data_IF_250971562379
#
_entry.id   IF_250971562379
#
_cell.length_a   1.000
_cell.length_b   1.000
_cell.length_c   1.000
_cell.angle_alpha   90.00
_cell.angle_beta   90.00
_cell.angle_gamma   90.00
#
_symmetry.space_group_name_H-M   'P 1'
#
loop_
_entity.id
_entity.type
_entity.pdbx_description
1 polymer ?
#
# COMPACT_ATOMS: atom_id res chain seq x y z
N UNK A 1 -35.97 20.15 -73.87
CA UNK A 1 -35.07 18.59 -74.55
C UNK A 1 -34.33 18.89 -73.22
N UNK A 2 -34.77 18.25 -72.21
CA UNK A 2 -34.03 16.62 -71.30
C UNK A 2 -33.15 16.75 -70.55
N UNK A 3 -33.06 16.83 -69.25
CA UNK A 3 -33.95 15.80 -68.38
C UNK A 3 -32.97 14.81 -68.00
N UNK A 4 -32.61 14.66 -66.43
CA UNK A 4 -31.84 13.11 -65.72
C UNK A 4 -30.68 13.51 -65.17
N UNK A 5 -29.94 13.35 -64.34
CA UNK A 5 -30.61 12.45 -62.61
C UNK A 5 -30.01 12.92 -61.52
N UNK A 6 -31.04 11.85 -60.42
CA UNK A 6 -31.30 12.64 -59.08
C UNK A 6 -29.42 11.68 -58.67
N UNK A 7 -29.71 12.49 -57.32
CA UNK A 7 -29.36 11.00 -56.36
C UNK A 7 -29.20 12.03 -54.93
N UNK A 8 -29.68 11.75 -53.61
CA UNK A 8 -29.77 11.91 -52.59
C UNK A 8 -28.81 12.32 -51.73
N UNK A 9 -28.64 13.59 -50.24
CA UNK A 9 -28.15 13.31 -49.32
C UNK A 9 -28.78 14.06 -48.49
N UNK A 10 -29.85 13.66 -47.54
CA UNK A 10 -30.25 13.75 -46.23
C UNK A 10 -29.74 13.08 -45.07
N UNK A 11 -29.78 13.79 -43.83
CA UNK A 11 -29.71 13.42 -42.59
C UNK A 11 -28.35 12.88 -42.14
N UNK A 12 -27.49 13.51 -41.12
CA UNK A 12 -26.89 12.75 -39.11
C UNK A 12 -26.62 14.17 -38.96
N UNK A 13 -27.59 14.91 -38.51
CA UNK A 13 -26.99 15.55 -37.54
C UNK A 13 -26.94 15.00 -36.22
N UNK A 14 -25.64 14.47 -35.68
CA UNK A 14 -24.81 13.52 -34.71
C UNK A 14 -24.66 14.92 -33.51
N UNK A 15 -25.66 14.79 -32.63
CA UNK A 15 -25.01 15.75 -31.01
C UNK A 15 -23.85 15.34 -30.55
N UNK A 16 -22.69 16.31 -30.85
CA UNK A 16 -21.82 16.25 -29.90
C UNK A 16 -22.50 17.40 -28.78
N UNK A 17 -22.68 16.45 -27.44
CA UNK A 17 -22.94 17.31 -26.40
C UNK A 17 -21.97 17.31 -25.49
N UNK A 18 -21.19 18.32 -25.10
CA UNK A 18 -20.47 18.43 -24.20
C UNK A 18 -20.55 17.82 -22.54
N UNK A 19 -20.18 16.63 -22.22
CA UNK A 19 -21.12 16.34 -20.56
C UNK A 19 -19.89 16.68 -19.92
N UNK A 20 -19.37 17.85 -19.85
CA UNK A 20 -18.50 18.06 -18.34
C UNK A 20 -19.65 18.83 -17.55
N UNK A 21 -20.45 18.32 -16.97
CA UNK A 21 -20.56 18.45 -15.55
C UNK A 21 -19.84 18.64 -14.38
N UNK A 22 -19.11 20.07 -14.30
CA UNK A 22 -18.41 20.16 -13.19
C UNK A 22 -19.03 20.01 -12.14
N UNK A 23 -18.61 18.95 -11.56
CA UNK A 23 -19.48 18.61 -9.92
C UNK A 23 -18.72 20.05 -9.35
N UNK A 24 -19.71 20.86 -8.81
CA UNK A 24 -19.93 21.96 -8.20
C UNK A 24 -20.23 21.32 -6.60
N UNK A 25 -19.84 21.29 -5.74
CA UNK A 25 -20.35 20.91 -4.74
C UNK A 25 -20.95 22.49 -4.05
N UNK A 26 -22.20 22.35 -3.56
CA UNK A 26 -22.44 23.19 -2.54
C UNK A 26 -21.51 23.30 -1.34
N UNK A 27 -21.30 24.97 -1.59
CA UNK A 27 -20.32 25.53 -0.60
C UNK A 27 -21.37 25.87 0.44
N UNK A 28 -21.07 24.74 1.47
CA UNK A 28 -21.74 25.48 3.02
C UNK A 28 -21.02 26.11 3.75
N UNK A 29 -20.98 27.48 3.28
CA UNK A 29 -19.67 28.26 4.61
C UNK A 29 -19.44 28.23 6.01
N UNK A 30 -20.02 27.31 6.58
CA UNK A 30 -20.39 26.96 8.11
C UNK A 30 -19.42 26.16 8.73
N UNK A 31 -18.42 25.05 7.73
CA UNK A 31 -17.94 24.27 8.52
C UNK A 31 -16.11 24.47 8.60
N UNK A 32 -15.81 25.51 8.74
CA UNK A 32 -14.37 25.77 9.43
C UNK A 32 -13.91 27.01 10.09
N UNK A 33 -14.04 27.33 11.22
CA UNK A 33 -13.13 27.57 12.43
C UNK A 33 -13.68 26.89 13.69
N UNK A 34 -12.92 25.34 13.69
CA UNK A 34 -12.65 25.08 14.92
C UNK A 34 -11.19 25.05 15.27
N UNK A 35 -10.82 26.22 16.06
CA UNK A 35 -9.51 26.27 16.43
C UNK A 35 -9.84 25.71 18.00
N UNK A 36 -8.22 24.13 17.56
CA UNK A 36 -8.15 23.62 19.12
C UNK A 36 -8.03 24.05 20.21
N UNK A 37 -8.98 24.73 21.08
CA UNK A 37 -8.66 24.73 22.36
C UNK A 37 -9.70 23.59 22.99
N UNK A 38 -9.21 22.04 23.35
CA UNK A 38 -9.60 21.89 23.99
C UNK A 38 -9.31 21.95 25.58
N UNK A 39 -8.94 22.93 26.76
CA UNK A 39 -9.22 23.43 28.10
C UNK A 39 -10.29 22.01 28.21
N UNK A 40 -10.08 20.92 29.28
CA UNK A 40 -10.87 20.05 30.10
C UNK A 40 -11.34 21.01 31.35
N UNK A 41 -12.44 20.83 31.11
CA UNK A 41 -13.54 21.00 31.78
C UNK A 41 -13.80 19.79 31.94
N UNK A 42 -13.70 18.57 33.12
CA UNK A 42 -14.62 17.55 33.84
C UNK A 42 -14.67 18.48 35.60
N UNK A 43 -15.85 18.92 35.59
CA UNK A 43 -16.55 19.47 36.75
C UNK A 43 -16.85 18.00 37.68
N UNK A 44 -16.70 17.50 38.91
CA UNK A 44 -16.52 16.49 39.47
C UNK A 44 -17.94 16.44 40.47
N UNK A 45 -18.20 15.44 40.08
CA UNK A 45 -18.69 15.10 41.75
C UNK A 45 -18.65 13.69 42.69
N UNK A 46 -18.35 14.06 44.10
CA UNK A 46 -18.43 13.28 45.07
C UNK A 46 -16.86 12.87 45.49
N UNK A 47 -17.27 13.00 47.06
CA UNK A 47 -16.03 12.40 47.87
C UNK A 47 -14.76 13.22 48.60
N UNK A 48 -14.25 13.93 49.20
CA UNK A 48 -14.33 13.78 50.84
C UNK A 48 -13.23 13.39 51.75
N UNK A 49 -12.16 13.75 52.35
CA UNK A 49 -11.44 12.99 53.09
C UNK A 49 -9.98 12.40 52.60
N UNK A 50 -8.62 12.79 52.71
CA UNK A 50 -8.02 12.71 53.55
C UNK A 50 -6.56 13.86 53.70
N UNK A 51 -6.60 14.08 54.74
CA UNK A 51 -5.16 15.28 55.38
C UNK A 51 -3.61 13.83 55.03
N UNK A 52 -2.65 14.63 54.97
CA UNK A 52 -1.46 14.45 55.72
C UNK A 52 0.21 13.85 54.75
N UNK A 53 0.64 14.94 54.95
CA UNK A 53 2.14 14.60 54.83
C UNK A 53 3.18 15.21 53.39
N UNK A 54 3.38 16.35 53.38
CA UNK A 54 4.90 16.20 52.70
C UNK A 54 5.98 15.64 53.27
N UNK A 55 6.83 15.49 53.05
CA UNK A 55 8.19 16.39 53.62
C UNK A 55 9.23 17.07 52.28
N UNK A 56 9.23 18.28 52.47
CA UNK A 56 10.61 18.72 51.57
C UNK A 56 12.00 18.15 51.54
N UNK A 57 13.06 17.87 50.44
CA UNK A 57 14.12 18.14 50.48
C UNK A 57 15.04 18.88 49.74
N UNK A 58 15.87 19.74 50.09
CA UNK A 58 16.77 20.76 49.26
C UNK A 58 17.79 20.03 48.57
N UNK A 59 18.29 21.33 47.73
CA UNK A 59 19.11 21.73 46.79
C UNK A 59 20.25 21.04 47.30
N UNK A 60 21.34 20.79 46.14
CA UNK A 60 22.66 20.65 45.97
C UNK A 60 23.23 19.82 45.17
N UNK A 61 24.02 20.66 44.07
CA UNK A 61 25.33 19.95 43.19
C UNK A 61 25.55 20.23 41.91
N UNK A 62 25.61 20.93 41.60
CA UNK A 62 26.44 21.99 40.35
C UNK A 62 27.73 21.01 39.90
N UNK A 63 27.60 20.46 38.81
CA UNK A 63 28.84 19.64 38.63
C UNK A 63 28.74 20.06 36.94
N UNK A 64 29.92 20.11 36.56
CA UNK A 64 30.69 20.50 35.00
C UNK A 64 30.71 19.15 34.38
N UNK A 65 30.85 19.60 33.26
CA UNK A 65 30.82 18.21 31.72
C UNK A 65 32.59 18.28 31.79
N UNK A 66 32.84 16.96 31.33
CA UNK A 66 34.02 16.74 31.31
C UNK A 66 33.84 16.31 29.62
N UNK A 67 34.97 17.27 29.01
CA UNK A 67 35.65 16.91 28.05
C UNK A 67 36.89 15.73 27.71
N UNK A 68 36.20 15.16 26.92
CA UNK A 68 37.51 14.11 26.44
C UNK A 68 37.41 14.45 25.11
N UNK A 69 38.54 14.24 24.69
CA UNK A 69 39.86 14.00 23.43
C UNK A 69 39.44 13.26 22.67
N UNK A 70 39.68 13.23 21.39
CA UNK A 70 40.06 12.57 20.27
C UNK A 70 41.21 11.30 20.59
N UNK A 71 41.27 10.11 20.70
CA UNK A 71 41.97 9.79 20.72
C UNK A 71 41.99 8.54 19.49
N UNK A 72 42.74 8.48 18.50
CA UNK A 72 43.14 7.31 17.71
C UNK A 72 43.64 6.10 17.76
N UNK A 73 42.83 4.96 16.94
CA UNK A 73 43.14 3.32 17.17
C UNK A 73 43.23 2.97 15.88
N UNK A 74 43.92 2.95 14.76
CA UNK A 74 45.14 1.85 14.94
C UNK A 74 43.89 0.22 14.34
N UNK A 75 43.50 0.02 13.59
CA UNK A 75 43.10 -1.23 13.24
C UNK A 75 44.44 -1.86 12.75
N UNK A 76 44.33 -3.34 13.54
CA UNK A 76 44.79 -4.66 13.46
C UNK A 76 43.82 -5.97 12.89
N UNK A 77 44.37 -6.21 11.27
CA UNK A 77 43.86 -6.96 11.28
C UNK A 77 44.01 -8.42 11.33
N UNK A 78 43.74 -9.19 11.98
CA UNK A 78 43.69 -10.47 12.43
C UNK A 78 42.78 -11.25 11.32
N UNK A 79 43.28 -12.00 9.94
CA UNK A 79 43.36 -12.94 9.43
C UNK A 79 43.09 -14.46 9.65
N UNK A 80 42.16 -15.20 10.22
CA UNK A 80 42.38 -16.34 10.19
C UNK A 80 42.04 -17.28 9.36
N UNK A 81 42.47 -17.66 8.85
CA UNK A 81 42.04 -18.81 7.65
C UNK A 81 41.41 -19.75 8.05
N UNK A 82 40.50 -20.56 8.22
CA UNK A 82 39.57 -21.60 8.15
C UNK A 82 39.32 -22.47 7.33
N UNK A 83 40.27 -23.15 6.42
CA UNK A 83 40.20 -24.20 5.55
C UNK A 83 38.91 -25.12 5.98
N UNK A 84 37.77 -25.44 5.02
CA UNK A 84 37.01 -26.18 5.04
C UNK A 84 37.27 -26.71 3.90
N UNK A 85 37.39 -28.25 4.53
CA UNK A 85 37.52 -29.56 3.51
C UNK A 85 36.34 -29.91 2.37
N UNK A 86 36.87 -30.08 1.13
CA UNK A 86 35.85 -30.28 0.36
C UNK A 86 35.60 -32.15 -0.03
N UNK A 87 34.26 -32.35 0.99
CA UNK A 87 33.92 -33.75 0.71
C UNK A 87 32.21 -33.97 -0.40
N UNK A 88 32.88 -34.19 -1.53
CA UNK A 88 32.25 -34.16 -2.63
C UNK A 88 31.63 -35.47 -2.66
N UNK A 89 30.32 -35.50 -2.37
CA UNK A 89 29.54 -37.37 -2.24
C UNK A 89 28.27 -36.95 -3.43
N UNK A 90 28.77 -37.74 -4.44
CA UNK A 90 28.46 -38.04 -5.51
C UNK A 90 26.67 -38.89 -5.25
N UNK A 91 25.41 -37.88 -5.36
CA UNK A 91 24.36 -37.88 -5.51
C UNK A 91 23.49 -36.84 -5.81
N UNK A 92 23.80 -36.66 -7.50
CA UNK A 92 23.30 -35.60 -7.92
C UNK A 92 22.81 -36.70 -9.63
N UNK A 93 21.57 -36.72 -9.65
CA UNK A 93 21.46 -37.45 -11.37
C UNK A 93 20.18 -37.90 -11.22
N UNK A 94 19.08 -38.06 -10.24
CA UNK A 94 17.58 -38.48 -10.16
C UNK A 94 16.62 -36.68 -10.19
N UNK A 95 16.87 -36.13 -10.05
CA UNK A 95 16.10 -34.54 -9.82
C UNK A 95 15.73 -34.06 -10.74
N UNK A 96 16.37 -34.22 -11.88
CA UNK A 96 16.90 -33.39 -12.67
C UNK A 96 15.87 -33.50 -14.04
N UNK A 97 15.69 -34.76 -14.00
CA UNK A 97 14.95 -35.29 -14.89
C UNK A 97 13.48 -34.59 -14.62
N UNK A 98 12.88 -34.91 -13.42
CA UNK A 98 11.32 -34.47 -12.88
C UNK A 98 11.45 -32.44 -13.01
N UNK A 99 12.63 -31.76 -13.21
CA UNK A 99 12.01 -30.53 -13.21
C UNK A 99 11.73 -30.63 -14.87
N UNK A 100 12.84 -30.80 -15.75
CA UNK A 100 12.44 -30.29 -16.93
C UNK A 100 11.17 -30.77 -18.11
N UNK A 101 10.80 -31.74 -17.40
CA UNK A 101 9.42 -32.43 -18.07
C UNK A 101 8.30 -31.44 -17.63
N UNK A 102 8.57 -30.53 -16.56
CA UNK A 102 6.94 -29.60 -15.99
C UNK A 102 7.01 -28.37 -16.52
N UNK A 103 8.49 -28.21 -17.14
CA UNK A 103 8.85 -26.38 -17.31
C UNK A 103 7.86 -26.57 -18.81
N UNK A 104 7.98 -28.00 -19.71
CA UNK A 104 7.26 -28.30 -20.73
C UNK A 104 5.67 -27.99 -20.70
N UNK A 105 5.24 -28.25 -19.78
CA UNK A 105 3.75 -28.27 -19.82
C UNK A 105 2.90 -27.05 -19.86
N UNK A 106 3.52 -25.82 -20.03
CA UNK A 106 3.30 -24.27 -19.42
C UNK A 106 3.76 -23.74 -20.89
N UNK A 107 4.86 -23.97 -21.41
CA UNK A 107 5.41 -23.37 -22.52
C UNK A 107 4.68 -23.06 -23.71
N UNK A 108 3.73 -23.63 -24.05
CA UNK A 108 2.66 -23.22 -24.80
C UNK A 108 1.46 -23.37 -24.87
N UNK A 109 1.10 -22.51 -23.98
CA UNK A 109 -0.06 -22.10 -23.20
C UNK A 109 -0.48 -20.71 -24.12
N UNK A 110 -1.57 -21.17 -24.90
CA UNK A 110 -2.47 -19.21 -25.50
C UNK A 110 -2.42 -18.85 -25.01
N UNK A 111 -2.33 -17.13 -24.43
CA UNK A 111 -3.17 -16.20 -23.54
C UNK A 111 -4.35 -16.65 -23.78
N UNK A 112 -4.90 -16.86 -22.39
CA UNK A 112 -6.74 -16.76 -22.52
C UNK A 112 -7.33 -15.82 -22.57
N UNK A 113 -7.48 -15.89 -24.01
CA UNK A 113 -9.17 -14.46 -24.43
C UNK A 113 -9.95 -13.75 -23.05
N UNK A 114 -9.86 -12.92 -23.10
CA UNK A 114 -9.79 -12.08 -21.54
C UNK A 114 -12.09 -12.02 -21.69
N UNK A 115 -12.39 -12.47 -20.55
CA UNK A 115 -13.78 -12.21 -20.40
C UNK A 115 -14.21 -11.07 -20.48
N UNK A 116 -15.69 -11.03 -20.46
CA UNK A 116 -16.38 -9.34 -21.69
C UNK A 116 -16.58 -9.08 -20.02
N UNK A 117 -16.15 -9.48 -18.50
CA UNK A 117 -16.69 -8.81 -17.10
C UNK A 117 -15.00 -8.12 -17.03
N UNK A 118 -13.91 -8.99 -17.49
CA UNK A 118 -12.34 -8.48 -17.72
C UNK A 118 -12.26 -7.06 -18.15
N UNK A 119 -12.91 -7.24 -19.52
CA UNK A 119 -12.68 -6.43 -20.63
C UNK A 119 -13.46 -5.11 -20.04
N UNK A 120 -14.41 -5.30 -19.73
CA UNK A 120 -15.70 -3.99 -18.96
C UNK A 120 -14.36 -3.66 -17.75
N UNK A 121 -13.75 -4.07 -16.69
CA UNK A 121 -13.38 -3.37 -15.85
C UNK A 121 -12.23 -3.44 -16.48
N UNK A 122 -11.46 -3.27 -17.09
CA UNK A 122 -10.16 -2.63 -17.69
C UNK A 122 -10.74 -1.17 -18.02
N UNK A 123 -11.49 -1.48 -19.18
CA UNK A 123 -11.78 -0.45 -19.81
C UNK A 123 -12.45 1.03 -18.50
N UNK A 124 -13.32 0.61 -17.90
CA UNK A 124 -13.61 1.28 -16.26
C UNK A 124 -12.06 1.85 -15.79
N UNK A 125 -11.37 0.94 -15.43
CA UNK A 125 -10.25 1.77 -14.86
C UNK A 125 -9.46 2.26 -15.68
N UNK A 126 -9.26 2.46 -16.84
CA UNK A 126 -8.90 3.26 -18.21
C UNK A 126 -9.59 4.27 -18.18
N UNK A 127 -10.70 4.40 -18.20
CA UNK A 127 -11.38 5.32 -17.21
C UNK A 127 -11.27 6.62 -16.16
N UNK A 128 -10.81 5.92 -15.17
CA UNK A 128 -10.42 6.25 -14.51
C UNK A 128 -8.67 6.87 -14.22
N UNK A 129 -8.27 5.81 -14.76
CA UNK A 129 -6.53 6.73 -15.13
C UNK A 129 -6.60 8.37 -16.04
N UNK A 130 -7.73 8.36 -16.58
CA UNK A 130 -7.98 9.28 -17.69
C UNK A 130 -8.33 10.60 -16.74
N UNK A 131 -9.36 10.40 -15.77
CA UNK A 131 -10.11 11.41 -14.46
C UNK A 131 -8.59 11.80 -13.47
N UNK A 132 -7.97 10.69 -12.89
CA UNK A 132 -7.34 10.75 -11.69
C UNK A 132 -5.23 10.96 -11.94
N UNK A 133 -4.67 10.98 -11.78
CA UNK A 133 -3.50 10.98 -11.99
C UNK A 133 -2.93 9.68 -10.76
N UNK A 134 -2.05 8.56 -11.34
CA UNK A 134 -2.37 7.66 -10.87
C UNK A 134 -0.91 7.87 -9.71
N UNK A 135 -1.72 7.41 -8.40
CA UNK A 135 -0.85 7.54 -7.15
C UNK A 135 0.51 6.93 -7.36
N UNK A 136 1.56 7.20 -6.29
CA UNK A 136 2.83 6.42 -6.32
C UNK A 136 3.77 6.91 -7.54
N UNK A 137 3.22 7.27 -8.78
CA UNK A 137 3.81 7.55 -9.76
C UNK A 137 4.48 9.31 -9.70
N UNK A 138 5.90 9.43 -10.68
CA UNK A 138 6.24 11.20 -10.08
C UNK A 138 5.16 12.01 -11.37
N UNK A 139 4.49 11.86 -12.08
CA UNK A 139 3.11 12.53 -12.10
C UNK A 139 2.69 13.27 -10.75
N UNK A 140 1.69 12.01 -10.43
CA UNK A 140 1.45 12.23 -9.00
C UNK A 140 2.14 13.14 -8.07
N UNK A 141 3.56 12.52 -7.44
CA UNK A 141 4.39 13.43 -6.93
C UNK A 141 4.19 14.84 -7.16
N UNK A 142 4.12 15.23 -8.28
CA UNK A 142 4.92 16.52 -9.48
C UNK A 142 3.13 17.66 -8.81
N UNK A 143 1.88 16.48 -8.97
CA UNK A 143 0.61 16.88 -8.85
C UNK A 143 0.46 17.33 -7.16
N UNK A 144 0.76 16.90 -6.49
CA UNK A 144 1.38 17.03 -4.90
C UNK A 144 1.75 18.26 -4.81
N UNK A 145 3.29 18.22 -5.27
CA UNK A 145 3.87 19.62 -4.69
C UNK A 145 3.25 20.92 -5.73
N UNK A 146 2.81 20.72 -6.87
CA UNK A 146 1.83 21.78 -7.08
C UNK A 146 1.02 22.39 -6.25
N UNK A 147 -0.21 20.91 -5.46
CA UNK A 147 -1.08 21.23 -4.76
C UNK A 147 -0.45 22.45 -3.55
N UNK A 148 0.74 22.09 -2.94
CA UNK A 148 1.33 22.19 -1.80
C UNK A 148 1.45 24.22 -1.94
N UNK A 149 2.48 24.21 -2.96
CA UNK A 149 2.94 25.65 -4.00
C UNK A 149 1.37 26.24 -4.02
N UNK A 150 0.12 25.62 -4.59
CA UNK A 150 -0.91 26.60 -4.91
C UNK A 150 -1.58 27.27 -3.17
N UNK A 151 -1.25 26.05 -2.55
CA UNK A 151 -2.10 26.52 -0.90
C UNK A 151 -1.21 27.53 -0.05
N UNK A 152 0.45 27.45 -0.42
CA UNK A 152 1.65 28.26 -0.39
C UNK A 152 1.18 29.65 -0.87
N UNK A 153 1.26 30.07 -2.35
CA UNK A 153 0.54 30.94 -2.85
C UNK A 153 -0.85 31.88 -2.21
N UNK A 154 -1.53 31.05 -2.01
CA UNK A 154 -2.93 31.48 -1.24
C UNK A 154 -3.01 32.28 -0.18
N UNK A 155 -1.71 31.56 0.81
CA UNK A 155 -1.73 31.67 2.11
C UNK A 155 -0.87 33.81 2.07
N UNK A 156 0.14 33.38 1.09
CA UNK A 156 1.05 34.49 1.10
C UNK A 156 0.68 35.83 0.18
N UNK A 157 -0.67 35.15 -0.69
CA UNK A 157 -1.42 36.33 -1.71
C UNK A 157 -2.54 37.22 -0.74
N UNK A 158 -3.10 36.09 0.49
CA UNK A 158 -3.55 36.71 1.57
C UNK A 158 -2.85 37.92 2.15
N UNK A 159 -2.22 37.34 2.45
CA UNK A 159 -1.15 37.98 3.69
C UNK A 159 -0.65 39.66 3.06
N UNK A 160 -0.20 39.65 1.82
CA UNK A 160 0.40 40.89 1.19
C UNK A 160 -0.64 41.27 0.48
N UNK A 161 -1.99 41.11 0.26
CA UNK A 161 -3.28 41.38 -0.04
C UNK A 161 -3.17 41.94 -1.66
N UNK A 162 -2.95 40.74 -2.25
CA UNK A 162 -3.55 40.63 -3.79
C UNK A 162 -5.18 40.74 -4.15
N UNK A 163 -5.10 41.36 -4.73
CA UNK A 163 -6.64 41.27 -6.01
C UNK A 163 -7.35 40.10 -5.49
N UNK A 164 -8.49 40.19 -5.35
CA UNK A 164 -9.63 39.70 -5.02
C UNK A 164 -10.05 37.92 -6.42
N UNK A 165 -9.14 39.17 -7.78
CA UNK A 165 -9.78 38.26 -9.10
C UNK A 165 -8.76 36.98 -8.40
N UNK A 166 -7.29 37.66 -8.45
CA UNK A 166 -5.89 36.90 -8.59
C UNK A 166 -6.06 35.90 -7.25
N UNK A 167 -6.97 35.83 -6.47
CA UNK A 167 -7.01 34.86 -4.68
C UNK A 167 -8.29 33.66 -5.72
N UNK A 168 -8.71 34.76 -6.84
CA UNK A 168 -10.44 33.68 -7.05
C UNK A 168 -9.34 32.78 -8.48
N UNK A 169 -8.42 33.38 -9.30
CA UNK A 169 -7.50 32.58 -10.52
C UNK A 169 -6.88 31.45 -9.57
N UNK A 170 -6.19 31.34 -8.23
CA UNK A 170 -5.55 30.53 -7.45
C UNK A 170 -6.17 29.55 -6.96
N UNK A 171 -7.20 29.80 -6.31
CA UNK A 171 -8.21 28.85 -5.79
C UNK A 171 -9.00 27.57 -7.07
N UNK A 172 -8.90 28.38 -8.61
CA UNK A 172 -9.85 27.56 -9.58
C UNK A 172 -8.49 26.94 -9.76
N UNK A 173 -7.45 27.14 -10.25
CA UNK A 173 -6.39 25.94 -10.12
C UNK A 173 -5.93 24.94 -9.20
N UNK A 174 -6.29 24.98 -7.56
CA UNK A 174 -5.83 24.31 -6.78
C UNK A 174 -7.27 23.61 -6.81
N UNK A 175 -8.57 23.88 -6.99
CA UNK A 175 -9.54 23.10 -7.38
C UNK A 175 -9.70 22.20 -8.29
N UNK A 176 -8.44 22.93 -9.28
CA UNK A 176 -8.68 21.69 -10.62
C UNK A 176 -7.52 20.88 -10.60
N UNK A 177 -6.20 21.26 -9.88
CA UNK A 177 -5.28 20.49 -9.06
C UNK A 177 -6.08 19.12 -8.28
N UNK A 178 -6.30 19.59 -7.35
CA UNK A 178 -7.14 18.76 -6.37
C UNK A 178 -8.20 17.27 -6.82
N UNK A 179 -8.69 18.03 -8.00
CA UNK A 179 -9.38 17.22 -8.41
C UNK A 179 -9.31 15.93 -9.45
N UNK A 180 -7.87 16.23 -9.26
CA UNK A 180 -7.06 15.11 -10.33
C UNK A 180 -6.41 14.13 -9.05
N UNK A 181 -6.32 14.43 -7.92
CA UNK A 181 -5.51 14.04 -6.81
C UNK A 181 -6.42 13.03 -6.18
N UNK A 182 -6.28 11.21 -6.43
CA UNK A 182 -7.18 10.71 -5.92
C UNK A 182 -6.95 10.34 -4.59
N UNK A 183 -6.05 10.81 -3.91
CA UNK A 183 -6.16 10.69 -2.65
C UNK A 183 -7.11 11.83 -1.41
N UNK A 184 -6.62 12.97 -2.28
CA UNK A 184 -7.46 14.47 -1.97
C UNK A 184 -9.24 14.14 -2.42
N UNK A 185 -8.90 13.68 -3.39
CA UNK A 185 -10.95 13.15 -3.98
C UNK A 185 -11.85 12.25 -2.82
N UNK A 186 -10.86 11.14 -2.49
CA UNK A 186 -11.36 10.26 -1.63
C UNK A 186 -11.58 10.42 -0.49
N UNK A 187 -10.50 11.49 0.35
CA UNK A 187 -10.31 12.20 1.63
C UNK A 187 -12.25 12.99 1.65
N UNK A 188 -12.17 14.17 1.14
CA UNK A 188 -12.97 14.65 0.85
C UNK A 188 -14.67 14.20 0.91
N UNK A 189 -14.73 13.29 -0.23
CA UNK A 189 -15.92 12.60 -0.93
C UNK A 189 -16.34 11.56 0.50
N UNK A 190 -15.67 10.96 1.27
CA UNK A 190 -15.60 9.79 2.50
C UNK A 190 -16.40 10.89 3.45
N UNK A 191 -15.85 11.87 3.73
CA UNK A 191 -16.12 12.74 4.75
C UNK A 191 -17.69 13.36 4.12
N UNK A 192 -17.68 13.74 3.28
CA UNK A 192 -19.46 14.32 2.80
C UNK A 192 -20.00 13.00 3.00
N UNK A 193 -19.23 11.70 2.45
CA UNK A 193 -20.44 10.44 2.64
C UNK A 193 -21.29 10.36 4.35
N UNK A 194 -19.88 10.97 5.06
CA UNK A 194 -19.84 10.31 6.28
C UNK A 194 -20.90 11.16 7.17
N UNK A 195 -20.83 12.76 6.46
CA UNK A 195 -21.35 13.83 7.01
C UNK A 195 -23.32 13.88 6.80
N UNK A 196 -22.79 13.26 5.07
CA UNK A 196 -24.37 13.24 4.33
C UNK A 196 -25.73 12.02 5.44
N UNK A 197 -25.07 10.95 5.59
CA UNK A 197 -25.58 10.00 6.46
C UNK A 197 -25.93 10.56 8.06
N UNK A 198 -24.94 10.90 8.60
CA UNK A 198 -25.87 11.62 9.75
C UNK A 198 -26.31 13.01 9.77
N UNK A 199 -26.99 13.30 8.89
CA UNK A 199 -28.19 14.36 8.22
C UNK A 199 -29.06 13.42 7.59
N UNK A 200 -29.51 12.38 7.54
CA UNK A 200 -30.26 11.49 7.07
C UNK A 200 -30.65 11.31 5.35
N UNK A 201 -29.84 12.17 4.98
CA UNK A 201 -29.26 12.28 3.32
C UNK A 201 -29.07 11.06 2.58
N UNK A 202 -29.29 10.02 2.53
CA UNK A 202 -29.36 9.32 2.40
C UNK A 202 -28.91 8.50 0.86
N UNK A 203 -29.76 9.08 -0.36
CA UNK A 203 -29.12 9.32 -1.77
C UNK A 203 -28.03 10.03 -2.23
N UNK A 204 -27.56 11.55 -1.24
CA UNK A 204 -26.20 11.99 -1.05
C UNK A 204 -25.31 11.04 -0.75
N UNK A 205 -25.50 10.40 0.54
CA UNK A 205 -24.35 9.85 1.30
C UNK A 205 -23.82 8.75 -0.05
N UNK A 206 -24.38 8.15 -0.42
CA UNK A 206 -24.26 6.92 -1.49
C UNK A 206 -24.00 7.56 -2.59
N UNK A 207 -24.14 8.56 -3.18
CA UNK A 207 -23.51 9.22 -4.12
C UNK A 207 -21.74 9.52 -3.71
N UNK A 208 -21.77 9.87 -2.91
CA UNK A 208 -20.28 10.10 -2.31
C UNK A 208 -19.19 9.17 -2.12
N UNK A 209 -19.93 8.23 -2.03
CA UNK A 209 -19.27 6.78 -1.06
C UNK A 209 -19.14 5.84 -2.47
N UNK A 210 -19.90 6.33 -3.74
CA UNK A 210 -19.45 5.39 -4.87
C UNK A 210 -18.12 6.41 -5.36
N UNK A 211 -18.23 7.54 -5.11
CA UNK A 211 -17.34 8.63 -5.74
C UNK A 211 -15.74 7.96 -4.74
N UNK A 212 -16.01 7.97 -3.58
CA UNK A 212 -14.69 7.77 -2.67
C UNK A 212 -14.61 6.00 -3.29
N UNK A 213 -15.12 5.56 -3.68
CA UNK A 213 -14.89 4.07 -3.71
C UNK A 213 -13.90 4.63 -5.19
N UNK A 214 -14.42 4.81 -6.41
CA UNK A 214 -13.46 5.34 -7.43
C UNK A 214 -12.17 5.62 -7.30
N UNK A 215 -12.13 6.69 -6.28
CA UNK A 215 -10.72 7.56 -6.44
C UNK A 215 -9.87 6.62 -5.33
N UNK A 216 -10.81 5.93 -4.54
CA UNK A 216 -9.82 4.85 -3.77
C UNK A 216 -8.96 3.72 -4.47
N UNK A 217 -9.77 3.13 -5.71
CA UNK A 217 -9.31 2.24 -6.69
C UNK A 217 -8.09 2.96 -7.07
N UNK A 218 -7.54 4.12 -7.63
CA UNK A 218 -6.26 4.89 -7.94
C UNK A 218 -5.38 4.54 -7.28
N UNK A 219 -5.58 4.67 -5.77
CA UNK A 219 -4.35 4.13 -4.85
C UNK A 219 -3.96 3.15 -4.66
N UNK A 220 -2.74 2.96 -4.92
CA UNK A 220 -1.93 1.31 -4.83
C UNK A 220 -2.12 0.90 -3.69
N UNK A 221 -2.00 1.36 -2.83
CA UNK A 221 -2.05 0.81 -0.92
C UNK A 221 -3.64 0.50 -0.80
N UNK A 222 -3.95 0.60 -1.74
CA UNK A 222 -5.49 0.06 -1.09
C UNK A 222 -5.66 -1.27 -2.53
N UNK A 223 -5.11 -2.02 -3.14
CA UNK A 223 -4.84 -2.17 -4.37
C UNK A 223 -4.11 -3.35 -3.90
N UNK A 224 -3.69 -3.72 -2.66
CA UNK A 224 -2.75 -4.47 -2.06
C UNK A 224 -3.48 -6.09 -1.58
N UNK A 225 -4.78 -6.07 -2.27
CA UNK A 225 -5.58 -7.32 -1.85
C UNK A 225 -5.07 -8.84 -2.31
N UNK A 226 -5.10 -9.46 -1.62
CA UNK A 226 -4.29 -11.16 -1.99
C UNK A 226 -3.17 -11.85 -1.13
N UNK A 227 -2.40 -13.24 -1.97
CA UNK A 227 -1.25 -13.40 -1.80
C UNK A 227 0.08 -12.79 -1.71
N UNK A 228 1.14 -12.79 -0.75
CA UNK A 228 2.08 -12.30 -1.12
C UNK A 228 3.24 -12.78 -0.17
N UNK A 229 4.43 -13.38 -0.98
CA UNK A 229 5.63 -13.98 -0.28
C UNK A 229 6.55 -12.96 0.20
N UNK A 230 7.17 -13.16 1.31
CA UNK A 230 8.60 -12.49 2.09
C UNK A 230 9.56 -13.42 2.63
N UNK A 231 10.75 -13.31 2.95
CA UNK A 231 11.71 -13.58 3.67
C UNK A 231 11.77 -12.87 5.19
N UNK A 232 11.38 -14.16 5.88
CA UNK A 232 11.45 -13.64 7.26
C UNK A 232 13.05 -14.24 7.77
N UNK A 233 13.66 -13.62 7.45
CA UNK A 233 15.17 -13.96 8.34
C UNK A 233 15.65 -15.88 8.34
N UNK A 234 15.26 -16.03 9.24
CA UNK A 234 16.06 -17.16 9.05
C UNK A 234 14.78 -18.52 9.31
N UNK A 235 13.74 -17.95 9.12
CA UNK A 235 12.92 -18.77 9.06
C UNK A 235 12.50 -18.92 7.38
N UNK A 236 13.21 -18.46 6.63
CA UNK A 236 13.26 -18.47 5.23
C UNK A 236 11.78 -18.04 4.25
N UNK A 237 11.09 -17.91 3.53
CA UNK A 237 10.21 -17.57 3.15
C UNK A 237 9.13 -18.14 3.57
N UNK A 238 7.89 -16.96 3.89
CA UNK A 238 6.71 -16.93 4.70
C UNK A 238 5.65 -16.44 3.63
N UNK A 239 4.45 -16.70 3.64
CA UNK A 239 3.74 -16.30 2.78
C UNK A 239 2.44 -15.74 3.63
N UNK A 240 1.96 -14.38 3.10
CA UNK A 240 1.02 -13.75 3.75
C UNK A 240 -0.53 -13.66 3.04
N UNK A 241 -1.72 -13.21 3.57
CA UNK A 241 -2.88 -13.02 2.59
C UNK A 241 -3.24 -11.38 3.34
N UNK A 242 -2.96 -10.24 2.26
CA UNK A 242 -3.16 -9.28 2.38
C UNK A 242 -5.00 -9.20 2.25
N UNK A 243 -5.73 -8.73 3.42
CA UNK A 243 -7.28 -8.13 3.38
C UNK A 243 -7.58 -6.85 4.30
N UNK A 244 -8.72 -6.08 3.95
CA UNK A 244 -8.71 -5.09 4.49
C UNK A 244 -10.22 -4.65 5.46
N UNK A 245 -9.86 -3.75 6.00
CA UNK A 245 -10.81 -3.54 7.08
C UNK A 245 -11.13 -2.15 7.47
N UNK A 246 -11.91 -1.72 6.10
CA UNK A 246 -12.15 -0.40 5.87
C UNK A 246 -11.18 0.13 5.10
N UNK A 247 -10.13 1.38 6.07
CA UNK A 247 -9.13 1.76 5.49
C UNK A 247 -7.89 1.41 6.08
N UNK A 248 -8.21 0.05 7.78
CA UNK A 248 -6.80 -0.58 7.86
C UNK A 248 -6.63 -1.84 6.78
N UNK A 249 -5.36 -2.04 6.50
CA UNK A 249 -4.61 -3.22 6.02
C UNK A 249 -4.48 -4.28 7.14
N UNK A 250 -4.90 -5.59 6.67
CA UNK A 250 -4.23 -6.84 7.74
C UNK A 250 -3.93 -7.60 6.94
N UNK A 251 -2.70 -8.00 7.62
CA UNK A 251 -1.73 -9.42 6.71
C UNK A 251 -2.18 -10.72 7.59
N UNK A 252 -2.62 -11.64 7.35
CA UNK A 252 -2.07 -12.54 7.82
C UNK A 252 -1.55 -14.04 7.42
N UNK A 253 -0.76 -14.56 7.98
CA UNK A 253 0.19 -15.53 7.67
C UNK A 253 -0.93 -16.75 7.25
N UNK A 254 -0.19 -16.75 5.65
CA UNK A 254 -1.18 -18.08 5.51
C UNK A 254 0.23 -19.40 5.66
N UNK A 255 1.20 -19.32 5.46
CA UNK A 255 2.65 -19.89 6.15
C UNK A 255 2.96 -19.18 7.16
N UNK A 256 3.21 -20.15 8.68
CA UNK A 256 3.70 -19.47 9.98
C UNK A 256 4.70 -20.75 10.18
N UNK A 257 5.05 -19.68 11.11
CA UNK A 257 6.83 -20.16 11.74
C UNK A 257 6.18 -20.87 13.11
N UNK A 258 7.42 -21.05 13.99
CA UNK A 258 7.58 -21.06 15.02
C UNK A 258 7.09 -19.74 16.29
N UNK A 259 7.17 -18.84 15.78
CA UNK A 259 7.12 -17.39 16.50
C UNK A 259 5.93 -17.10 16.15
N UNK A 260 5.41 -16.71 15.17
CA UNK A 260 4.01 -16.11 14.44
C UNK A 260 3.53 -17.34 13.72
N UNK A 261 2.65 -18.00 14.30
CA UNK A 261 1.63 -19.16 13.80
C UNK A 261 1.00 -18.97 12.74
N UNK A 262 0.65 -19.91 11.59
CA UNK A 262 0.05 -19.48 10.62
C UNK A 262 -2.06 -19.40 10.69
N UNK A 263 -2.50 -18.50 10.47
CA UNK A 263 -4.17 -17.67 10.56
C UNK A 263 -4.52 -16.68 11.57
N UNK A 264 -2.61 -16.14 12.22
CA UNK A 264 -2.30 -14.89 12.60
C UNK A 264 -1.92 -13.87 12.28
N UNK A 265 -2.16 -12.98 12.81
CA UNK A 265 -2.05 -11.74 12.10
C UNK A 265 -0.28 -11.40 12.31
N UNK A 266 0.35 -11.35 11.10
CA UNK A 266 1.53 -10.62 10.68
C UNK A 266 1.65 -9.13 11.00
N UNK A 267 1.03 -8.39 10.35
CA UNK A 267 0.87 -6.80 10.89
C UNK A 267 -0.24 -6.27 10.12
N UNK A 268 -0.67 -4.97 10.29
CA UNK A 268 -1.34 -3.88 9.99
C UNK A 268 -0.73 -3.09 9.81
N UNK A 269 -1.67 -1.94 9.05
CA UNK A 269 -1.14 -1.15 8.74
C UNK A 269 -2.39 0.22 8.46
N UNK A 270 -2.62 1.50 8.69
CA UNK A 270 -3.87 2.34 9.01
C UNK A 270 -3.41 3.45 7.66
N UNK A 271 -4.24 3.16 6.61
CA UNK A 271 -4.18 4.06 5.32
C UNK A 271 -4.79 4.61 4.84
N UNK A 272 -5.70 5.38 6.65
CA UNK A 272 -6.35 6.42 6.40
C UNK A 272 -5.71 7.54 5.62
N UNK A 273 -6.14 8.76 4.74
CA UNK A 273 -5.66 9.71 4.21
C UNK A 273 -5.17 11.02 5.68
N UNK A 274 -4.19 11.13 5.55
CA UNK A 274 -3.76 12.02 6.90
C UNK A 274 -3.94 13.62 6.95
N UNK A 275 -4.62 13.89 7.60
CA UNK A 275 -4.11 15.74 7.06
C UNK A 275 -2.71 16.19 7.15
N UNK A 276 -2.12 17.69 6.65
CA UNK A 276 -1.53 17.76 7.07
C UNK A 276 -1.20 18.02 8.77
N UNK A 277 -0.09 17.76 9.53
CA UNK A 277 -0.24 17.88 10.68
C UNK A 277 -0.92 16.88 11.78
N UNK A 278 -1.32 15.88 10.89
CA UNK A 278 -1.77 14.98 12.23
C UNK A 278 0.00 14.38 12.57
N UNK A 279 -0.22 14.21 13.77
CA UNK A 279 1.23 13.52 14.37
C UNK A 279 1.45 12.44 14.36
N UNK A 280 0.72 11.64 13.36
CA UNK A 280 0.35 10.08 13.03
C UNK A 280 1.09 9.94 11.35
N UNK A 281 1.28 11.36 10.91
CA UNK A 281 1.99 11.30 9.33
C UNK A 281 3.14 10.96 9.37
N UNK A 282 3.39 9.98 8.33
CA UNK A 282 4.80 9.50 8.15
C UNK A 282 5.17 10.20 6.39
N UNK A 283 6.11 10.96 6.63
CA UNK A 283 7.01 11.44 5.76
C UNK A 283 7.38 10.28 4.22
N UNK A 284 6.70 10.75 3.26
CA UNK A 284 6.97 9.88 1.58
C UNK A 284 8.72 9.52 2.02
N UNK A 285 9.00 8.18 1.99
CA UNK A 285 10.76 8.34 1.47
C UNK A 285 11.30 8.62 0.32
N UNK A 286 11.80 9.70 0.49
CA UNK A 286 12.66 10.42 -0.86
C UNK A 286 13.67 9.55 -1.62
N UNK A 287 13.37 9.15 -2.71
CA UNK A 287 14.41 8.31 -3.23
C UNK A 287 15.68 8.83 -4.23
N UNK A 288 17.14 8.71 -4.33
CA UNK A 288 18.39 8.96 -5.06
C UNK A 288 17.05 8.62 -6.65
N UNK A 289 18.22 9.51 -7.28
CA UNK A 289 18.00 9.20 -8.77
C UNK A 289 18.52 8.04 -9.15
N UNK A 290 19.33 7.38 -8.67
CA UNK A 290 19.41 6.34 -9.24
C UNK A 290 18.53 5.28 -8.83
N UNK A 291 18.14 4.96 -7.77
CA UNK A 291 16.76 4.57 -6.42
C UNK A 291 15.79 4.48 -7.52
N UNK A 292 15.45 5.92 -7.84
CA UNK A 292 14.30 6.54 -8.43
C UNK A 292 13.98 6.25 -9.85
N UNK A 293 15.02 5.84 -10.57
CA UNK A 293 15.62 5.52 -12.12
C UNK A 293 14.72 4.05 -11.89
N UNK A 294 15.33 2.67 -10.99
CA UNK A 294 14.79 1.81 -10.70
C UNK A 294 13.13 1.60 -10.69
N UNK A 295 12.60 1.60 -9.46
CA UNK A 295 11.77 1.93 -9.13
C UNK A 295 10.75 2.94 -9.80
N UNK A 296 11.54 3.78 -10.73
CA UNK A 296 9.89 4.74 -11.39
C UNK A 296 9.13 5.73 -10.74
N UNK A 297 9.66 6.01 -9.59
CA UNK A 297 9.15 7.08 -8.95
C UNK A 297 9.78 7.33 -7.79
N UNK A 298 9.99 8.76 -7.66
CA UNK A 298 10.98 9.68 -7.05
C UNK A 298 10.93 9.65 -5.33
N UNK A 299 9.60 9.11 -5.13
CA UNK A 299 9.04 9.09 -3.41
C UNK A 299 8.30 7.85 -3.29
N UNK A 300 8.64 7.04 -2.02
CA UNK A 300 7.30 6.03 -2.13
C UNK A 300 6.47 6.34 -0.44
N UNK A 301 5.14 5.90 -0.60
CA UNK A 301 4.24 6.50 0.44
C UNK A 301 5.02 5.76 1.65
N UNK A 302 4.32 6.25 2.95
CA UNK A 302 4.88 5.73 3.94
C UNK A 302 3.29 5.60 5.03
N UNK A 303 3.00 4.28 5.73
CA UNK A 303 1.80 4.59 6.57
C UNK A 303 2.11 3.72 7.95
N UNK A 304 1.60 4.21 8.97
CA UNK A 304 1.82 3.90 9.96
C UNK A 304 1.38 2.74 10.29
N UNK A 305 2.18 1.32 10.75
CA UNK A 305 1.21 -0.19 11.28
C UNK A 305 1.73 -0.59 12.21
N UNK A 306 1.51 -1.76 12.61
CA UNK A 306 1.88 -2.46 13.66
C UNK A 306 2.69 -4.38 13.61
N UNK A 307 3.52 -4.39 13.26
CA UNK A 307 3.86 -5.78 13.40
C UNK A 307 3.93 -6.62 14.70
N UNK A 308 3.58 -7.71 14.33
CA UNK A 308 3.37 -8.82 15.35
C UNK A 308 4.46 -9.75 15.29
N UNK A 309 5.39 -9.75 16.79
CA UNK A 309 6.16 -10.31 16.91
C UNK A 309 5.71 -11.07 18.45
N UNK A 310 6.71 -12.42 18.76
CA UNK A 310 6.34 -13.33 19.71
C UNK A 310 7.53 -14.36 19.70
N UNK A 311 8.02 -14.63 20.84
CA UNK A 311 9.17 -15.71 20.88
C UNK A 311 8.50 -17.28 20.28
N UNK A 312 9.51 -18.07 20.31
CA UNK A 312 9.76 -19.45 19.98
C UNK A 312 8.26 -20.03 20.68
N UNK A 313 7.25 -20.69 19.77
CA UNK A 313 5.73 -20.89 20.42
C UNK A 313 4.95 -20.08 21.00
N UNK A 314 5.18 -18.88 20.20
CA UNK A 314 3.73 -17.92 20.20
C UNK A 314 3.81 -17.11 21.43
N UNK A 315 4.77 -17.14 22.27
CA UNK A 315 4.85 -16.56 23.29
C UNK A 315 5.52 -15.42 23.98
N UNK A 316 4.92 -14.46 24.77
CA UNK A 316 5.01 -13.02 24.56
C UNK A 316 4.55 -12.35 23.68
N UNK A 317 3.90 -12.78 22.69
CA UNK A 317 3.53 -12.03 21.53
C UNK A 317 2.85 -10.43 21.94
N UNK A 318 3.35 -9.96 21.12
CA UNK A 318 2.61 -8.45 21.19
C UNK A 318 2.84 -7.50 19.87
N UNK A 319 2.24 -6.41 19.64
CA UNK A 319 1.97 -5.67 18.37
C UNK A 319 3.70 -4.61 18.72
N UNK A 320 4.40 -4.48 17.74
CA UNK A 320 5.42 -3.90 17.62
C UNK A 320 5.11 -2.22 17.09
N UNK A 321 5.80 -1.17 17.01
CA UNK A 321 5.31 -0.07 15.67
C UNK A 321 6.34 -0.92 14.80
N UNK A 322 5.55 -0.38 13.78
CA UNK A 322 5.71 -0.79 12.15
C UNK A 322 5.47 0.33 11.13
N UNK A 323 6.14 -0.05 9.79
CA UNK A 323 5.97 1.25 8.99
C UNK A 323 5.62 0.21 7.58
N UNK A 324 4.51 0.44 6.69
CA UNK A 324 3.95 -0.07 5.71
C UNK A 324 5.05 0.96 4.36
N UNK A 325 5.71 0.54 3.33
CA UNK A 325 6.23 1.28 2.61
C UNK A 325 5.87 0.73 1.14
N UNK A 326 4.82 0.77 0.34
CA UNK A 326 4.23 1.03 -0.95
C UNK A 326 5.33 1.27 -1.89
N UNK A 327 5.78 0.04 -3.06
CA UNK A 327 7.02 0.00 -4.02
C UNK A 327 5.98 0.48 -5.70
N UNK A 328 6.50 1.10 -6.49
CA UNK A 328 5.68 1.03 -7.76
C UNK A 328 4.27 1.60 -7.79
N UNK A 329 3.22 0.16 -8.56
CA UNK A 329 1.85 0.48 -9.10
C UNK A 329 1.40 0.10 -7.93
N UNK A 330 1.96 -0.61 -6.72
CA UNK A 330 1.36 -1.83 -6.14
C UNK A 330 1.67 -3.05 -6.36
N UNK A 331 3.13 -3.60 -6.65
CA UNK A 331 3.33 -4.76 -7.28
C UNK A 331 4.40 -5.34 -6.52
N UNK A 332 4.98 -4.08 -5.37
CA UNK A 332 5.69 -4.82 -4.27
C UNK A 332 5.26 -3.74 -3.00
N UNK A 333 5.70 -4.51 -2.04
CA UNK A 333 5.98 -3.41 -1.11
C UNK A 333 6.75 -4.27 0.64
N UNK A 334 7.04 -3.20 1.24
CA UNK A 334 7.74 -3.94 2.48
C UNK A 334 7.01 -3.55 3.89
N UNK A 335 7.36 -3.78 4.44
CA UNK A 335 6.43 -3.36 6.29
C UNK A 335 7.74 -4.06 7.35
N UNK A 336 8.32 -3.29 7.85
CA UNK A 336 9.58 -2.98 8.37
C UNK A 336 9.08 -2.97 9.82
N UNK A 337 9.56 -3.64 10.55
CA UNK A 337 9.62 -3.69 12.21
C UNK A 337 10.48 -2.68 13.00
N UNK A 338 9.98 -1.21 13.47
CA UNK A 338 11.08 -0.53 13.83
C UNK A 338 11.78 -0.69 14.96
N UNK A 339 11.08 -1.27 16.30
CA UNK A 339 12.27 -1.72 17.39
C UNK A 339 12.92 -3.07 16.63
N UNK A 340 12.60 -3.39 16.18
CA UNK A 340 13.69 -4.53 15.64
C UNK A 340 14.93 -4.62 14.42
N UNK A 341 14.58 -3.33 13.71
CA UNK A 341 15.08 -3.06 12.64
C UNK A 341 15.39 -3.93 11.41
N UNK A 342 13.97 -4.18 11.45
CA UNK A 342 14.03 -5.42 10.66
C UNK A 342 12.52 -5.17 9.62
N UNK A 343 13.78 -5.25 7.92
CA UNK A 343 12.29 -5.35 6.98
C UNK A 343 12.40 -6.00 5.88
N UNK A 344 11.06 -6.45 6.04
CA UNK A 344 10.33 -7.55 4.74
C UNK A 344 9.62 -7.06 3.55
N UNK A 345 10.54 -7.18 2.28
CA UNK A 345 9.78 -7.09 1.60
C UNK A 345 9.03 -8.46 0.72
N UNK A 346 8.04 -7.99 0.52
CA UNK A 346 7.00 -8.76 -0.29
C UNK A 346 6.72 -8.57 -1.92
N UNK A 347 6.47 -9.71 -2.27
CA UNK A 347 6.00 -9.52 -3.52
C UNK A 347 4.93 -10.68 -4.32
N UNK A 348 4.14 -10.76 -5.21
CA UNK A 348 3.40 -11.37 -5.73
C UNK A 348 4.07 -13.36 -5.76
N UNK A 349 3.33 -13.88 -5.68
CA UNK A 349 4.07 -15.31 -5.66
C UNK A 349 3.44 -15.47 -7.05
N UNK A 350 4.59 -16.51 -7.81
CA UNK A 350 3.96 -16.96 -8.59
C UNK A 350 3.05 -18.14 -8.61
N UNK A 351 2.38 -18.92 -9.32
CA UNK A 351 1.20 -19.99 -9.10
C UNK A 351 1.87 -21.07 -8.81
N UNK A 352 3.01 -21.79 -9.08
CA UNK A 352 3.68 -22.77 -8.51
C UNK A 352 4.11 -22.52 -7.27
N UNK A 353 5.21 -21.65 -6.94
CA UNK A 353 5.41 -21.37 -5.78
C UNK A 353 4.20 -21.07 -4.60
N UNK A 354 3.32 -20.84 -4.93
CA UNK A 354 1.70 -20.64 -3.91
C UNK A 354 1.82 -21.85 -4.12
N UNK A 355 1.30 -22.95 -4.66
CA UNK A 355 1.16 -24.59 -4.67
C UNK A 355 1.99 -25.21 -4.11
N UNK A 356 3.41 -25.20 -4.02
CA UNK A 356 4.39 -25.16 -3.78
C UNK A 356 4.23 -24.98 -2.15
N UNK A 357 4.04 -23.96 -1.63
CA UNK A 357 3.77 -23.16 -0.18
C UNK A 357 2.99 -23.75 0.27
N UNK A 358 1.70 -23.68 0.08
CA UNK A 358 1.02 -24.24 0.39
C UNK A 358 0.78 -25.71 0.72
N UNK A 359 1.51 -26.42 0.44
CA UNK A 359 2.13 -28.01 -0.11
C UNK A 359 3.08 -28.43 1.18
N UNK A 360 3.93 -27.45 1.36
CA UNK A 360 5.00 -27.74 1.93
C UNK A 360 4.19 -26.73 3.32
N UNK A 361 3.94 -25.90 3.90
CA UNK A 361 3.29 -25.48 4.64
C UNK A 361 2.39 -26.58 5.99
N UNK A 362 1.99 -27.65 5.70
CA UNK A 362 1.74 -28.98 6.26
C UNK A 362 0.25 -28.30 6.28
N UNK A 363 -0.15 -29.59 5.94
CA UNK A 363 -1.29 -30.24 5.52
C UNK A 363 -2.84 -30.01 7.03
N UNK A 364 -2.70 -29.27 7.93
CA UNK A 364 -3.27 -28.97 8.96
C UNK A 364 -4.48 -27.67 8.44
N UNK A 365 -5.80 -27.86 8.25
CA UNK A 365 -6.46 -27.43 7.82
C UNK A 365 -6.79 -25.91 7.51
N UNK A 366 -6.51 -25.33 5.73
CA UNK A 366 -6.36 -24.04 5.79
C UNK A 366 -7.78 -23.29 6.01
N UNK A 367 -8.08 -22.67 6.85
CA UNK A 367 -9.10 -21.27 7.46
C UNK A 367 -8.64 -20.05 6.79
N UNK A 368 -8.64 -19.88 5.64
CA UNK A 368 -8.73 -18.08 5.15
C UNK A 368 -10.17 -17.50 5.66
N UNK A 369 -9.94 -16.76 6.82
CA UNK A 369 -10.61 -15.64 7.05
C UNK A 369 -12.25 -16.51 7.17
N UNK A 370 -13.35 -16.01 8.08
CA UNK A 370 -14.71 -16.29 8.05
C UNK A 370 -15.31 -16.63 6.73
N UNK A 371 -15.69 -17.55 6.52
CA UNK A 371 -16.31 -18.10 5.83
C UNK A 371 -16.29 -18.95 4.43
N UNK A 372 -14.57 -19.14 4.03
CA UNK A 372 -14.41 -20.50 3.32
C UNK A 372 -13.19 -21.76 3.82
N UNK A 373 -13.87 -22.50 3.94
CA UNK A 373 -13.18 -23.69 4.39
C UNK A 373 -12.58 -24.10 3.18
N UNK A 374 -11.05 -23.98 3.34
CA UNK A 374 -9.77 -23.74 1.99
C UNK A 374 -9.55 -25.43 1.67
N UNK A 375 -9.61 -26.36 0.77
CA UNK A 375 -9.74 -27.72 0.59
C UNK A 375 -7.94 -28.18 1.12
N UNK A 376 -8.70 -29.33 1.35
CA UNK A 376 -7.93 -29.85 2.31
C UNK A 376 -6.54 -30.75 1.51
N UNK A 377 -5.69 -31.43 1.78
CA UNK A 377 -4.23 -32.17 0.69
C UNK A 377 -5.01 -33.29 0.45
N UNK A 378 -6.18 -33.51 0.92
CA UNK A 378 -7.18 -35.23 0.25
C UNK A 378 -8.05 -34.47 -0.32
N UNK A 379 -8.59 -33.16 -0.76
CA UNK A 379 -8.91 -32.62 -1.99
C UNK A 379 -8.94 -33.07 -2.84
N UNK A 380 -10.27 -33.32 -3.74
CA UNK A 380 -9.54 -33.27 -5.19
C UNK A 380 -8.62 -32.64 -6.08
N UNK A 381 -8.09 -32.63 -6.61
CA UNK A 381 -7.35 -31.89 -7.20
C UNK A 381 -7.93 -30.90 -8.20
N UNK A 382 -8.85 -31.14 -8.80
CA UNK A 382 -10.26 -29.92 -9.56
C UNK A 382 -10.24 -29.01 -7.96
N UNK A 383 -10.59 -29.35 -6.66
CA UNK A 383 -11.45 -28.33 -5.67
C UNK A 383 -9.69 -27.12 -5.44
N UNK A 384 -8.55 -27.83 -5.28
CA UNK A 384 -7.22 -27.40 -4.68
C UNK A 384 -6.91 -26.03 -6.27
N UNK A 385 -7.24 -26.74 -7.30
CA UNK A 385 -6.99 -25.92 -8.69
C UNK A 385 -7.84 -24.59 -8.30
N UNK A 386 -8.99 -25.12 -8.30
CA UNK A 386 -10.27 -23.93 -8.20
C UNK A 386 -9.94 -23.30 -7.17
N UNK A 387 -10.12 -23.54 -5.85
CA UNK A 387 -9.48 -22.80 -4.97
C UNK A 387 -8.21 -21.75 -5.24
N UNK A 388 -6.92 -21.97 -5.93
CA UNK A 388 -6.34 -21.65 -6.22
C UNK A 388 -6.29 -20.39 -7.02
N UNK A 389 -7.20 -21.31 -8.53
CA UNK A 389 -7.59 -20.31 -9.20
C UNK A 389 -8.38 -19.01 -9.12
N UNK A 390 -9.12 -19.07 -8.04
CA UNK A 390 -10.08 -18.15 -7.50
C UNK A 390 -9.38 -17.17 -6.23
N UNK A 391 -8.23 -17.97 -5.71
CA UNK A 391 -6.77 -16.78 -5.28
C UNK A 391 -6.26 -16.11 -6.18
N UNK A 392 -5.99 -16.75 -7.24
CA UNK A 392 -5.04 -16.09 -8.55
C UNK A 392 -6.15 -15.39 -9.30
N UNK A 393 -7.75 -15.48 -9.58
CA UNK A 393 -8.63 -14.59 -9.97
C UNK A 393 -8.54 -13.33 -9.43
N UNK A 394 -8.31 -12.98 -7.71
CA UNK A 394 -7.69 -12.10 -7.16
C UNK A 394 -6.29 -11.85 -7.16
N UNK A 395 -5.81 -12.40 -7.29
CA UNK A 395 -4.33 -11.65 -7.48
C UNK A 395 -3.67 -11.54 -8.76
N UNK A 396 -4.33 -12.09 -9.85
CA UNK A 396 -3.50 -12.00 -11.36
C UNK A 396 -4.35 -11.48 -11.91
N UNK A 397 -4.69 -10.37 -11.71
CA UNK A 397 -5.04 -8.99 -12.08
C UNK A 397 -3.62 -7.87 -12.25
N UNK A 398 -2.82 -7.81 -11.51
CA UNK A 398 -2.05 -7.40 -12.25
C UNK A 398 -0.30 -7.97 -12.58
N UNK A 399 -0.53 -10.01 -12.79
CA UNK A 399 0.70 -10.37 -13.64
C UNK A 399 0.35 -10.75 -14.80
N UNK A 400 -0.96 -10.70 -15.24
CA UNK A 400 -1.26 -11.50 -16.65
C UNK A 400 -1.04 -9.92 -17.41
N UNK A 401 -1.10 -8.97 -17.34
CA UNK A 401 -1.20 -7.31 -17.83
C UNK A 401 0.39 -7.13 -18.05
N UNK A 402 1.49 -7.24 -16.63
CA UNK A 402 2.80 -7.42 -16.69
C UNK A 402 3.55 -8.30 -17.84
N UNK A 403 2.77 -9.74 -18.21
CA UNK A 403 3.36 -10.78 -18.66
C UNK A 403 2.98 -10.08 -20.58
N UNK A 404 1.54 -10.00 -20.51
CA UNK A 404 1.49 -9.55 -21.92
C UNK A 404 2.12 -7.98 -22.73
N UNK A 405 2.85 -7.24 -21.27
CA UNK A 405 3.09 -6.11 -21.66
C UNK A 405 4.87 -5.92 -22.11
N UNK A 406 5.04 -7.54 -21.77
CA UNK A 406 6.68 -7.55 -21.95
C UNK A 406 7.29 -6.77 -20.79
N UNK A 407 6.73 -6.58 -19.36
CA UNK A 407 7.66 -6.16 -18.56
C UNK A 407 7.64 -7.09 -17.66
N UNK A 408 7.57 -8.28 -18.04
CA UNK A 408 8.92 -9.72 -17.04
C UNK A 408 10.43 -9.15 -17.46
N UNK A 409 10.65 -8.38 -16.64
CA UNK A 409 11.93 -8.07 -16.00
C UNK A 409 12.61 -9.42 -15.57
N UNK A 410 13.46 -9.77 -15.70
CA UNK A 410 14.40 -11.12 -15.30
C UNK A 410 14.19 -10.97 -14.24
N UNK A 411 14.28 -9.74 -13.46
CA UNK A 411 14.68 -9.31 -11.85
C UNK A 411 13.03 -9.60 -11.18
N UNK A 412 12.03 -9.79 -11.91
CA UNK A 412 10.94 -10.03 -11.30
C UNK A 412 10.86 -11.68 -10.24
N UNK A 413 11.91 -12.56 -10.62
CA UNK A 413 11.97 -13.45 -9.46
C UNK A 413 12.42 -12.84 -8.25
N UNK A 414 11.94 -12.86 -7.33
CA UNK A 414 12.52 -13.37 -5.95
C UNK A 414 13.69 -12.04 -5.92
N UNK A 415 14.25 -10.88 -5.41
CA UNK A 415 15.16 -10.70 -5.49
C UNK A 415 16.35 -11.56 -4.32
N UNK A 416 16.84 -12.27 -5.34
CA UNK A 416 18.18 -12.70 -4.39
C UNK A 416 19.60 -11.65 -4.12
N UNK A 417 19.20 -10.77 -3.36
CA UNK A 417 20.53 -9.48 -2.97
C UNK A 417 21.71 -11.21 -2.42
N UNK A 418 22.80 -10.97 -2.55
CA UNK A 418 23.84 -11.39 -2.16
C UNK A 418 23.69 -10.49 -0.34
N UNK A 419 24.16 -11.56 0.68
CA UNK A 419 23.55 -11.02 1.78
C UNK A 419 24.56 -10.28 2.53
N UNK A 420 24.99 -9.66 1.63
CA UNK A 420 26.46 -8.00 2.13
C UNK A 420 26.07 -6.49 1.83
N UNK A 421 24.82 -6.41 1.01
CA UNK A 421 24.61 -5.11 0.84
C UNK A 421 23.33 -5.11 0.58
N UNK A 422 22.21 -4.19 1.46
CA UNK A 422 20.89 -3.92 1.50
C UNK A 422 20.78 -1.90 1.60
N UNK A 423 21.43 -1.91 0.71
CA UNK A 423 21.52 -0.44 0.52
C UNK A 423 20.26 0.00 -0.04
N UNK A 424 19.51 1.01 0.30
CA UNK A 424 18.95 1.91 -0.15
C UNK A 424 20.17 3.23 -0.18
N UNK A 425 20.45 3.18 -1.21
CA UNK A 425 21.44 4.59 -1.74
C UNK A 425 20.71 4.66 -3.38
#
# INVERSE_FOLDING_TARGET
MSSFLLHSAAFAALLVSPLTNSFTLPINHEVTRYSSSWSSTLQAAASADDQQRRPSFQEAGQLDPPSISAAAAQDGIYEQHQQFGDATTDRSNDKDVNSFLRSSEFADLEPLTHSETRSSRLDAENRLRAIYTTAGTDPYWSLRDEIIQLESDLETGRDVGISDEAVSAVRNLLRKAQSKDPEHVYRITSAAAAAAERMGRVEESEKYREESLKARKMLPWFNLEGLWVGKYGTHGFEMINVTYSGDMLIAYKVTGDKNIPRGEISFTADLTPQFEGSASKLDPIVLSENSAKKWGTKKLPRFSGEGHAAEPGYVNNQFLEGQLVVIGEGDYFSFAWIPLEHQIFFGRPSPELTLKMLREGGGTSLTAGLGMSVPGLDAHVKDQTDYVNRCLEVTKDTFLDEWNEGKTDSFSGIWHGNEEECYFE
#
